data_IF_941010468686
#
_entry.id   IF_941010468686
#
_cell.length_a   1.000
_cell.length_b   1.000
_cell.length_c   1.000
_cell.angle_alpha   90.00
_cell.angle_beta   90.00
_cell.angle_gamma   90.00
#
_symmetry.space_group_name_H-M   'P 1'
#
loop_
_entity.id
_entity.type
_entity.pdbx_description
1 polymer ?
#
# COMPACT_ATOMS: atom_id res chain seq x y z
N UNK A 1 -8.62 -21.06 17.87
CA UNK A 1 -7.45 -20.01 17.21
C UNK A 1 -7.71 -19.66 16.11
N UNK A 2 -7.23 -20.45 14.64
CA UNK A 2 -7.03 -19.83 13.41
C UNK A 2 -8.61 -19.17 12.85
N UNK A 3 -9.80 -20.24 13.28
CA UNK A 3 -10.87 -19.65 13.60
C UNK A 3 -11.32 -18.27 13.93
N UNK A 4 -11.38 -18.30 14.86
CA UNK A 4 -11.67 -16.55 15.18
C UNK A 4 -10.70 -15.47 15.19
N UNK A 5 -9.34 -15.80 14.33
CA UNK A 5 -8.66 -14.56 14.05
C UNK A 5 -8.76 -14.61 12.49
N UNK A 6 -9.44 -15.10 11.95
CA UNK A 6 -10.04 -15.10 10.53
C UNK A 6 -12.05 -14.51 10.39
N UNK A 7 -12.16 -14.69 11.40
CA UNK A 7 -13.28 -14.18 11.83
C UNK A 7 -13.48 -12.66 12.30
N UNK A 8 -12.23 -12.36 13.34
CA UNK A 8 -12.47 -10.95 13.55
C UNK A 8 -11.16 -10.38 12.94
N UNK A 9 -10.52 -11.03 11.83
CA UNK A 9 -9.41 -10.78 10.95
C UNK A 9 -8.40 -9.71 11.35
N UNK A 10 -8.02 -9.89 13.12
CA UNK A 10 -6.96 -9.74 13.49
C UNK A 10 -6.11 -10.92 14.39
N UNK A 11 -4.92 -10.45 14.16
CA UNK A 11 -3.95 -11.32 15.52
C UNK A 11 -3.36 -10.55 16.09
N UNK A 12 -2.91 -11.16 17.03
CA UNK A 12 -2.03 -10.08 18.34
C UNK A 12 -0.43 -10.00 17.61
N UNK A 13 0.34 -9.10 17.46
CA UNK A 13 1.18 -9.09 17.16
C UNK A 13 2.40 -10.14 17.53
N UNK A 14 2.54 -10.00 19.03
CA UNK A 14 3.50 -10.87 19.94
C UNK A 14 3.24 -12.49 19.26
N UNK A 15 1.49 -13.00 19.05
CA UNK A 15 1.48 -14.45 18.13
C UNK A 15 1.72 -14.81 16.99
N UNK A 16 1.75 -13.62 15.99
CA UNK A 16 2.23 -13.55 14.53
C UNK A 16 3.71 -13.71 14.68
N UNK A 17 4.47 -12.96 15.69
CA UNK A 17 5.76 -13.33 15.77
C UNK A 17 6.10 -14.60 15.80
N UNK A 18 5.71 -15.50 17.16
CA UNK A 18 6.01 -16.69 17.21
C UNK A 18 5.33 -17.92 15.98
N UNK A 19 4.79 -17.22 15.36
CA UNK A 19 4.76 -18.19 14.11
C UNK A 19 5.49 -18.77 13.16
N UNK A 20 5.87 -19.68 12.68
CA UNK A 20 6.86 -20.02 11.16
C UNK A 20 6.28 -19.61 10.10
N UNK A 21 7.28 -19.45 9.59
CA UNK A 21 7.09 -18.34 8.21
C UNK A 21 6.27 -19.10 7.33
N UNK A 22 5.93 -20.49 7.67
CA UNK A 22 4.99 -22.09 7.03
C UNK A 22 3.44 -21.12 7.51
N UNK A 23 3.57 -20.91 8.57
CA UNK A 23 2.56 -20.97 9.46
C UNK A 23 1.77 -19.79 9.31
N UNK A 24 2.61 -18.84 8.96
CA UNK A 24 2.02 -17.12 8.75
C UNK A 24 1.99 -17.18 6.95
N UNK A 25 2.38 -17.68 6.46
CA UNK A 25 1.86 -18.06 5.06
C UNK A 25 0.69 -18.93 4.98
N UNK A 26 0.41 -19.85 5.34
CA UNK A 26 -1.25 -20.24 5.28
C UNK A 26 -2.07 -19.08 6.00
N UNK A 27 -1.77 -18.69 7.13
CA UNK A 27 -2.66 -18.09 7.91
C UNK A 27 -3.04 -16.40 7.11
N UNK A 28 -1.86 -15.73 6.02
CA UNK A 28 -2.29 -14.55 5.29
C UNK A 28 -2.79 -15.15 4.27
N UNK A 29 -2.92 -16.32 3.46
CA UNK A 29 -4.02 -17.03 2.23
C UNK A 29 -4.65 -16.63 2.62
N UNK A 30 -5.44 -17.84 4.41
CA UNK A 30 -6.75 -17.58 4.37
C UNK A 30 -7.28 -16.82 4.91
N UNK A 31 -7.05 -15.49 5.24
CA UNK A 31 -6.99 -14.27 5.41
C UNK A 31 -7.62 -14.00 4.27
N UNK A 32 -6.43 -13.86 3.22
CA UNK A 32 -6.94 -13.25 1.84
C UNK A 32 -8.23 -13.80 1.02
N UNK A 33 -8.42 -14.81 1.54
CA UNK A 33 -9.42 -15.70 1.06
C UNK A 33 -10.69 -15.15 1.66
N UNK A 34 -10.85 -15.22 2.67
CA UNK A 34 -11.83 -14.69 3.86
C UNK A 34 -12.31 -13.30 3.35
N UNK A 35 -11.31 -12.58 3.53
CA UNK A 35 -11.54 -10.88 2.70
C UNK A 35 -12.12 -10.85 1.62
N UNK A 36 -11.88 -12.07 0.28
CA UNK A 36 -12.53 -12.31 -1.11
C UNK A 36 -14.06 -12.54 -0.74
N UNK A 37 -13.86 -13.60 -0.01
CA UNK A 37 -15.20 -13.70 0.77
C UNK A 37 -16.09 -12.81 0.61
N UNK A 38 -15.70 -12.27 1.91
CA UNK A 38 -16.88 -11.09 2.42
C UNK A 38 -17.27 -9.71 1.66
N UNK A 39 -15.94 -9.27 0.90
CA UNK A 39 -15.58 -8.29 -0.41
C UNK A 39 -17.13 -8.82 -1.48
N UNK A 40 -17.00 -10.20 -2.07
CA UNK A 40 -17.92 -10.57 -3.27
C UNK A 40 -19.30 -10.57 -2.67
N UNK A 41 -19.45 -11.07 -1.56
CA UNK A 41 -21.32 -11.37 -0.40
C UNK A 41 -21.47 -9.71 -0.72
N UNK A 42 -20.70 -9.22 -0.02
CA UNK A 42 -21.47 -7.56 -0.21
C UNK A 42 -21.11 -6.89 -1.31
N UNK A 43 -20.54 -7.35 -2.39
CA UNK A 43 -20.75 -6.83 -4.02
C UNK A 43 -22.24 -7.38 -4.70
N UNK A 44 -22.32 -8.69 -4.16
CA UNK A 44 -23.63 -9.23 -4.69
C UNK A 44 -24.48 -8.55 -4.12
N UNK A 45 -24.42 -8.49 -2.83
CA UNK A 45 -25.81 -8.15 -1.54
C UNK A 45 -25.86 -6.65 -2.32
N UNK A 46 -25.34 -5.44 -2.67
CA UNK A 46 -25.20 -4.28 -3.38
C UNK A 46 -25.78 -4.06 -4.71
N UNK A 47 -25.41 -5.39 -5.41
CA UNK A 47 -25.94 -5.91 -7.13
C UNK A 47 -27.12 -6.01 -6.85
N UNK A 48 -27.98 -6.72 -5.85
CA UNK A 48 -28.95 -7.01 -5.38
C UNK A 48 -30.10 -6.28 -4.70
N UNK A 49 -29.45 -5.05 -3.85
CA UNK A 49 -30.20 -3.84 -3.66
C UNK A 49 -29.89 -3.03 -4.57
N UNK A 50 -29.14 -3.19 -5.84
CA UNK A 50 -29.38 -2.04 -6.47
C UNK A 50 -30.33 -2.41 -7.69
N UNK A 51 -30.51 -3.62 -7.71
CA UNK A 51 -31.81 -4.23 -8.47
C UNK A 51 -33.00 -3.52 -8.39
N UNK A 52 -33.30 -4.53 -6.89
CA UNK A 52 -34.40 -4.17 -6.70
C UNK A 52 -34.72 -3.13 -5.57
N UNK A 53 -33.59 -1.91 -6.11
CA UNK A 53 -34.20 0.06 -5.86
C UNK A 53 -34.22 0.02 -4.39
N UNK A 54 -33.71 -1.29 -3.71
CA UNK A 54 -33.73 -0.95 -1.68
C UNK A 54 -32.58 -0.09 -1.34
N UNK A 55 -32.49 0.96 -1.61
CA UNK A 55 -30.96 1.58 -1.43
C UNK A 55 -30.79 1.72 0.34
N UNK A 56 -30.27 1.18 0.99
CA UNK A 56 -30.00 1.77 2.05
C UNK A 56 -28.93 2.97 2.11
N UNK A 57 -29.40 4.13 2.39
CA UNK A 57 -28.60 5.41 2.24
C UNK A 57 -26.63 5.34 2.59
N UNK A 58 -26.51 5.27 1.46
CA UNK A 58 -25.02 4.97 1.40
C UNK A 58 -24.55 5.51 2.68
N UNK A 59 -24.13 4.94 3.74
CA UNK A 59 -22.87 5.38 4.52
C UNK A 59 -22.18 6.34 4.55
N UNK A 60 -21.71 7.43 4.28
CA UNK A 60 -20.53 7.84 3.93
C UNK A 60 -19.56 7.54 4.34
N UNK A 61 -18.51 6.60 3.56
CA UNK A 61 -17.21 6.53 4.40
C UNK A 61 -16.59 7.68 4.78
N UNK A 62 -15.80 7.81 5.62
CA UNK A 62 -15.32 8.88 5.93
C UNK A 62 -13.85 9.06 5.20
N UNK A 63 -13.60 8.55 4.31
CA UNK A 63 -12.61 8.74 3.05
C UNK A 63 -13.40 9.31 1.93
N UNK A 64 -13.51 10.09 1.54
CA UNK A 64 -13.56 10.82 0.32
C UNK A 64 -12.37 11.23 -0.18
N UNK A 65 -11.57 10.55 -0.15
CA UNK A 65 -9.79 10.68 -0.66
C UNK A 65 -9.83 9.42 -2.00
N UNK A 66 -10.65 10.72 -2.88
CA UNK A 66 -10.34 9.96 -4.18
C UNK A 66 -9.40 10.64 -5.21
N UNK A 67 -8.29 9.86 -5.43
CA UNK A 67 -7.41 9.88 -5.57
C UNK A 67 -6.97 10.19 -7.59
N UNK A 68 -7.05 11.27 -7.68
CA UNK A 68 -6.98 11.81 -9.19
C UNK A 68 -5.70 12.01 -9.87
N UNK A 69 -5.67 11.18 -10.83
CA UNK A 69 -4.40 11.41 -11.93
C UNK A 69 -4.34 12.07 -12.57
N UNK A 70 -2.93 12.85 -12.37
CA UNK A 70 -3.02 14.36 -13.34
C UNK A 70 -2.77 13.14 -15.03
N UNK A 71 -3.23 13.67 -16.14
CA UNK A 71 -3.57 13.18 -17.40
C UNK A 71 -2.66 13.73 -18.38
N UNK A 72 -1.94 13.16 -18.98
CA UNK A 72 -1.18 13.68 -20.08
C UNK A 72 -1.75 14.09 -21.36
N UNK A 73 -1.15 15.17 -22.34
CA UNK A 73 -2.06 15.48 -23.45
C UNK A 73 -2.56 14.31 -24.62
N UNK A 74 -1.91 13.03 -24.10
CA UNK A 74 -2.76 11.93 -24.52
C UNK A 74 -3.30 11.15 -23.73
N UNK A 75 -3.84 11.43 -22.97
CA UNK A 75 -4.98 10.84 -21.99
C UNK A 75 -5.12 9.71 -20.89
N UNK A 76 -2.78 9.90 -21.41
CA UNK A 76 -2.81 8.55 -20.15
C UNK A 76 -2.03 9.30 -18.88
N UNK A 77 -1.94 8.38 -17.79
CA UNK A 77 -1.36 8.81 -16.47
C UNK A 77 -0.38 10.10 -16.62
N UNK A 78 -0.28 10.67 -16.13
CA UNK A 78 1.21 11.67 -16.09
C UNK A 78 2.33 11.29 -15.80
N UNK A 79 3.28 11.07 -16.02
CA UNK A 79 4.61 10.22 -15.44
C UNK A 79 5.64 11.68 -15.36
N UNK A 80 6.19 11.80 -14.29
CA UNK A 80 8.05 12.63 -14.32
C UNK A 80 8.88 11.96 -13.81
N UNK A 81 10.09 11.83 -14.58
CA UNK A 81 11.27 10.71 -14.55
C UNK A 81 11.99 11.72 -14.35
N UNK A 82 12.63 11.57 -12.89
CA UNK A 82 13.60 12.16 -12.32
C UNK A 82 14.82 12.37 -13.50
N UNK A 83 15.60 13.46 -13.75
CA UNK A 83 16.54 13.93 -14.46
C UNK A 83 16.45 13.76 -16.70
N UNK A 84 14.84 13.50 -16.85
CA UNK A 84 14.61 13.59 -18.36
C UNK A 84 13.54 14.81 -18.40
N UNK A 85 13.37 15.56 -17.20
CA UNK A 85 12.44 16.87 -17.36
C UNK A 85 13.28 17.78 -18.10
N UNK A 86 12.55 19.19 -18.75
CA UNK A 86 13.30 19.98 -19.35
C UNK A 86 14.23 20.59 -18.57
N UNK A 87 15.98 20.82 -18.46
CA UNK A 87 16.46 21.61 -17.47
C UNK A 87 16.96 20.88 -16.48
N UNK A 88 16.76 19.80 -16.05
CA UNK A 88 17.32 18.69 -14.95
C UNK A 88 18.85 18.03 -15.14
N UNK A 89 19.27 17.65 -13.93
CA UNK A 89 20.68 16.78 -13.94
C UNK A 89 19.84 15.67 -14.43
N UNK A 90 21.04 14.80 -15.09
CA UNK A 90 20.44 13.37 -14.89
C UNK A 90 20.32 12.63 -14.18
N UNK A 91 19.76 11.15 -13.92
CA UNK A 91 19.49 11.05 -12.65
C UNK A 91 20.71 10.62 -12.17
N UNK A 92 21.59 9.86 -12.66
CA UNK A 92 23.21 9.45 -12.40
C UNK A 92 23.95 10.53 -11.64
N UNK A 93 23.62 12.03 -12.29
CA UNK A 93 24.33 12.61 -11.70
C UNK A 93 24.57 13.13 -9.84
N UNK A 94 22.96 12.92 -10.00
CA UNK A 94 21.89 13.61 -8.93
C UNK A 94 22.22 12.75 -8.20
N UNK A 95 22.02 11.30 -8.65
CA UNK A 95 22.37 10.12 -7.52
C UNK A 95 23.89 10.35 -7.19
N UNK A 96 24.52 9.99 -7.77
CA UNK A 96 26.28 10.16 -6.95
C UNK A 96 26.55 11.82 -5.68
N UNK A 97 25.87 12.77 -7.00
CA UNK A 97 25.90 13.70 -5.50
C UNK A 97 25.68 13.55 -4.50
N UNK A 98 24.24 13.11 -3.95
CA UNK A 98 23.74 12.39 -2.79
C UNK A 98 24.63 11.30 -2.22
N UNK A 99 24.91 10.32 -2.73
CA UNK A 99 25.54 9.45 -2.62
C UNK A 99 26.98 9.81 -1.90
N UNK A 100 27.43 10.71 -2.37
CA UNK A 100 29.21 11.38 -1.99
C UNK A 100 29.11 12.50 -1.30
N UNK A 101 27.85 13.31 -1.01
CA UNK A 101 27.39 13.92 0.04
C UNK A 101 27.26 13.05 1.62
N UNK A 102 26.49 12.14 1.31
CA UNK A 102 26.13 10.98 2.80
C UNK A 102 27.39 10.53 3.00
N UNK A 103 28.46 10.05 1.86
CA UNK A 103 29.27 9.31 2.83
C UNK A 103 30.71 10.16 3.28
N UNK A 104 30.93 11.67 2.91
CA UNK A 104 31.05 12.41 3.88
C UNK A 104 30.54 13.06 4.60
N UNK A 105 29.33 12.92 5.29
CA UNK A 105 29.23 13.08 6.27
C UNK A 105 29.25 12.04 7.10
N UNK A 106 29.09 10.44 6.69
CA UNK A 106 29.23 9.32 7.25
C UNK A 106 31.07 9.88 8.27
N UNK A 107 31.93 9.89 7.35
CA UNK A 107 33.19 9.89 7.48
C UNK A 107 33.59 11.16 8.43
N UNK A 108 32.97 12.63 8.74
CA UNK A 108 32.55 13.38 9.43
C UNK A 108 32.63 12.50 10.94
N UNK A 109 31.81 11.54 11.04
CA UNK A 109 31.03 11.16 12.32
C UNK A 109 31.79 10.12 12.85
N UNK A 110 32.13 9.46 12.01
CA UNK A 110 33.38 8.41 12.33
C UNK A 110 34.54 9.14 12.67
N UNK A 111 34.98 9.80 12.06
CA UNK A 111 35.98 10.54 12.71
C UNK A 111 35.57 11.76 13.94
N UNK A 112 34.46 12.32 14.10
CA UNK A 112 34.53 12.82 15.53
C UNK A 112 34.09 11.76 16.85
N UNK A 113 34.00 10.30 16.40
CA UNK A 113 34.20 9.44 17.42
C UNK A 113 35.01 8.79 17.60
N UNK A 114 36.50 8.69 17.01
CA UNK A 114 37.69 8.66 17.37
C UNK A 114 38.49 9.50 18.19
#
# INVERSE_FOLDING_TARGET
>A
MLQQILHDMYIDPELLAELSDVQKHILFYKMREEQLRRWREREAWEALAQFEGLRPPKVKRASDKHIQWLLGADGEVWVWVMGEGPGDKPYEEISEELIAERARLQAQREAEEL
#
